data_IF_846984693192
#
_entry.id   IF_846984693192
#
_cell.length_a   1.000
_cell.length_b   1.000
_cell.length_c   1.000
_cell.angle_alpha   90.00
_cell.angle_beta   90.00
_cell.angle_gamma   90.00
#
_symmetry.space_group_name_H-M   'P 1'
#
loop_
_entity.id
_entity.type
_entity.pdbx_description
1 polymer ?
#
# COMPACT_ATOMS: atom_id res chain seq x y z
N UNK A 1 -28.44 -7.93 2.54
CA UNK A 1 -29.26 -6.50 3.13
C UNK A 1 -28.49 -5.69 2.70
N UNK A 2 -29.39 -4.54 2.30
CA UNK A 2 -28.79 -3.60 1.45
C UNK A 2 -28.64 -2.33 2.46
N UNK A 3 -27.58 -2.00 3.56
CA UNK A 3 -27.76 -0.99 4.24
C UNK A 3 -27.23 0.27 3.71
N UNK A 4 -28.53 0.88 3.84
CA UNK A 4 -28.58 2.55 3.52
C UNK A 4 -28.44 2.72 2.12
N UNK A 5 -27.34 2.22 1.42
CA UNK A 5 -26.37 2.91 0.26
C UNK A 5 -25.56 2.00 -0.51
N UNK A 6 -25.30 1.03 0.33
CA UNK A 6 -24.08 -0.35 0.82
C UNK A 6 -24.50 -1.45 0.47
N UNK A 7 -24.63 -2.00 -0.90
CA UNK A 7 -24.68 -3.05 -1.24
C UNK A 7 -23.82 -4.44 -1.13
N UNK A 8 -23.99 -5.10 0.42
CA UNK A 8 -23.10 -6.17 0.96
C UNK A 8 -22.98 -7.27 -0.15
N UNK A 9 -24.22 -7.63 -0.77
CA UNK A 9 -23.98 -8.95 -1.37
C UNK A 9 -23.13 -8.27 -2.99
N UNK A 10 -23.20 -7.18 -3.65
CA UNK A 10 -22.15 -7.38 -4.55
C UNK A 10 -20.84 -7.54 -4.43
N UNK A 11 -20.89 -6.17 -2.97
CA UNK A 11 -19.09 -7.00 -2.45
C UNK A 11 -18.89 -7.96 -2.14
N UNK A 12 -19.32 -9.09 -1.23
CA UNK A 12 -19.03 -10.15 -1.27
C UNK A 12 -19.25 -11.21 -2.41
N UNK A 13 -19.75 -10.83 -3.38
CA UNK A 13 -20.11 -11.61 -4.86
C UNK A 13 -18.39 -11.39 -5.43
N UNK A 14 -17.94 -9.63 -5.47
CA UNK A 14 -16.72 -9.43 -5.96
C UNK A 14 -15.81 -10.18 -5.02
N UNK A 15 -15.69 -10.62 -4.09
CA UNK A 15 -14.45 -11.30 -3.64
C UNK A 15 -14.92 -13.15 -3.76
N UNK A 16 -15.66 -13.27 -4.25
CA UNK A 16 -15.90 -15.22 -4.65
C UNK A 16 -16.76 -15.50 -3.48
N UNK A 17 -17.64 -14.59 -2.42
CA UNK A 17 -18.18 -15.17 -1.48
C UNK A 17 -19.88 -15.17 -1.83
N UNK A 18 -20.13 -16.55 -2.55
CA UNK A 18 -21.71 -16.56 -2.64
C UNK A 18 -22.69 -17.20 -2.00
N UNK A 19 -22.73 -16.88 -0.32
CA UNK A 19 -23.19 -16.85 0.84
C UNK A 19 -22.40 -16.60 1.87
N UNK A 20 -23.43 -16.38 2.94
CA UNK A 20 -22.94 -15.92 3.91
C UNK A 20 -23.87 -16.78 5.24
N UNK A 21 -22.97 -17.52 6.52
CA UNK A 21 -23.44 -17.89 7.11
C UNK A 21 -24.00 -17.24 8.51
N UNK A 22 -24.69 -16.88 9.38
CA UNK A 22 -24.99 -15.99 10.35
C UNK A 22 -25.12 -17.14 11.42
N UNK A 23 -24.30 -16.47 12.77
CA UNK A 23 -24.03 -17.38 13.76
C UNK A 23 -23.59 -19.07 13.56
N UNK A 24 -23.29 -19.13 12.55
CA UNK A 24 -23.15 -21.06 12.50
C UNK A 24 -22.66 -21.42 13.85
N UNK A 25 -22.69 -22.49 14.03
CA UNK A 25 -22.05 -23.80 14.73
C UNK A 25 -20.63 -24.16 14.40
N UNK A 26 -19.68 -24.25 13.97
CA UNK A 26 -18.48 -24.67 13.41
C UNK A 26 -18.01 -25.85 14.13
N UNK A 27 -18.13 -26.95 13.45
CA UNK A 27 -17.37 -28.22 14.21
C UNK A 27 -15.98 -28.52 13.12
N UNK A 28 -14.68 -28.51 13.43
CA UNK A 28 -13.68 -29.16 12.83
C UNK A 28 -13.77 -30.77 12.68
N UNK A 29 -14.17 -31.53 11.71
CA UNK A 29 -14.36 -32.48 11.18
C UNK A 29 -12.64 -33.17 10.33
N UNK A 30 -11.96 -32.17 10.51
CA UNK A 30 -10.37 -33.35 10.23
C UNK A 30 -9.61 -31.71 10.12
N UNK A 31 -8.28 -32.21 9.80
CA UNK A 31 -7.41 -31.25 9.17
C UNK A 31 -7.57 -30.58 7.53
N UNK A 32 -7.48 -30.10 7.35
CA UNK A 32 -7.85 -29.54 5.94
C UNK A 32 -7.16 -30.14 4.36
N UNK A 33 -7.62 -30.32 3.75
CA UNK A 33 -6.87 -30.84 2.52
C UNK A 33 -6.27 -29.59 1.98
N UNK A 34 -6.10 -28.10 2.40
CA UNK A 34 -5.55 -27.31 1.75
C UNK A 34 -4.33 -27.51 1.03
N UNK A 35 -3.87 -26.23 0.04
CA UNK A 35 -2.19 -26.85 -0.73
C UNK A 35 -1.61 -26.25 0.76
N UNK A 36 -0.20 -27.30 1.24
CA UNK A 36 1.14 -27.11 1.51
C UNK A 36 1.76 -25.99 1.63
N UNK A 37 1.47 -25.17 0.19
CA UNK A 37 2.84 -23.92 0.18
C UNK A 37 2.03 -22.82 1.17
N UNK A 38 0.58 -22.40 0.56
CA UNK A 38 -0.33 -21.61 0.82
C UNK A 38 -0.80 -22.06 2.91
N UNK A 39 -0.75 -22.63 3.15
CA UNK A 39 -0.48 -23.15 4.66
C UNK A 39 0.47 -23.14 5.35
N UNK A 40 1.86 -22.63 4.72
CA UNK A 40 3.14 -22.72 5.02
C UNK A 40 3.35 -20.84 4.88
N UNK A 41 2.57 -20.30 3.97
CA UNK A 41 2.80 -18.56 3.79
C UNK A 41 2.29 -17.98 4.98
N UNK A 42 0.73 -18.96 5.17
CA UNK A 42 0.27 -18.38 6.12
C UNK A 42 0.57 -18.99 7.37
N UNK A 43 1.70 -19.41 7.63
CA UNK A 43 2.02 -19.97 9.07
C UNK A 43 3.43 -18.48 9.26
N UNK A 44 4.30 -18.27 8.10
CA UNK A 44 5.36 -17.77 7.95
C UNK A 44 4.34 -15.94 8.63
N UNK A 45 3.05 -15.96 7.70
CA UNK A 45 2.46 -14.66 8.19
C UNK A 45 1.77 -14.45 9.74
N UNK A 46 1.58 -15.28 10.30
CA UNK A 46 1.54 -15.62 11.59
C UNK A 46 2.41 -15.38 12.61
N UNK A 47 3.48 -16.07 12.30
CA UNK A 47 4.26 -15.92 13.43
C UNK A 47 5.37 -14.67 13.06
N UNK A 48 4.92 -14.37 11.88
CA UNK A 48 6.10 -12.11 11.74
C UNK A 48 4.52 -11.62 12.68
N UNK A 49 3.60 -11.64 12.54
CA UNK A 49 2.61 -10.89 13.10
C UNK A 49 2.76 -11.24 15.00
N UNK A 50 3.12 -12.38 14.85
CA UNK A 50 3.14 -12.51 16.83
C UNK A 50 4.57 -12.05 17.05
N UNK A 51 5.43 -12.01 15.50
CA UNK A 51 6.84 -11.80 16.41
C UNK A 51 6.51 -9.51 16.27
N UNK A 52 6.03 -9.54 16.01
CA UNK A 52 5.61 -7.73 15.77
C UNK A 52 4.69 -7.22 17.53
N UNK A 53 4.10 -8.04 17.45
CA UNK A 53 2.97 -8.02 18.71
C UNK A 53 4.42 -8.46 19.95
N UNK A 54 4.79 -9.50 20.28
CA UNK A 54 5.73 -9.44 21.27
C UNK A 54 7.25 -8.24 21.05
N UNK A 55 7.66 -7.55 20.08
CA UNK A 55 8.62 -6.41 20.50
C UNK A 55 8.26 -5.14 20.09
N UNK A 56 7.07 -5.24 20.03
CA UNK A 56 6.54 -3.37 19.62
C UNK A 56 4.77 -3.59 20.83
N UNK A 57 4.50 -2.28 21.74
CA UNK A 57 3.69 -2.30 22.35
C UNK A 57 2.54 -2.15 21.34
N UNK A 58 1.19 -2.24 21.78
CA UNK A 58 -0.42 -1.29 21.19
C UNK A 58 -0.34 -0.27 21.07
N UNK A 59 -0.43 0.76 20.41
CA UNK A 59 -1.28 0.59 18.84
C UNK A 59 0.03 0.04 17.60
N UNK A 60 1.16 0.77 18.01
CA UNK A 60 2.21 0.72 17.20
C UNK A 60 2.43 -0.85 16.70
N UNK A 61 2.37 -1.46 17.40
CA UNK A 61 2.34 -3.13 16.50
C UNK A 61 1.56 -3.70 15.71
N UNK A 62 -0.14 -2.85 16.15
CA UNK A 62 -1.03 -2.83 14.70
C UNK A 62 -0.98 -2.29 13.88
N UNK A 63 0.20 -0.86 13.82
CA UNK A 63 0.44 -0.26 12.60
C UNK A 63 1.83 -0.55 11.90
N UNK A 64 2.25 -1.24 12.19
CA UNK A 64 3.27 -1.97 11.68
C UNK A 64 3.39 -3.44 11.16
N UNK A 65 2.08 -4.21 11.89
CA UNK A 65 1.63 -5.37 10.81
C UNK A 65 0.68 -4.69 9.65
N UNK A 66 -0.07 -3.87 9.95
CA UNK A 66 -0.56 -2.83 8.95
C UNK A 66 0.05 -2.85 7.48
N UNK A 67 1.22 -1.77 7.64
CA UNK A 67 2.40 -1.95 6.67
C UNK A 67 3.09 -2.97 6.40
N UNK A 68 3.43 -4.13 7.09
CA UNK A 68 4.56 -4.71 6.35
C UNK A 68 3.32 -5.90 5.63
N UNK A 69 2.50 -6.31 6.47
CA UNK A 69 2.00 -8.02 6.31
C UNK A 69 0.38 -7.81 5.91
N UNK A 70 0.00 -6.19 5.79
CA UNK A 70 -1.89 -6.15 5.24
C UNK A 70 -2.44 -6.69 5.88
N UNK A 71 -2.32 -6.58 7.33
CA UNK A 71 -3.35 -6.85 8.71
C UNK A 71 -4.04 -5.83 9.19
N UNK A 72 -4.90 -4.94 8.16
CA UNK A 72 -5.13 -3.42 9.44
C UNK A 72 -6.21 -4.00 10.04
N UNK A 73 -6.82 -5.19 11.01
CA UNK A 73 -7.62 -5.16 11.40
C UNK A 73 -7.11 -5.25 13.03
N UNK A 74 -5.78 -4.19 13.40
CA UNK A 74 -5.33 -4.96 14.82
C UNK A 74 -5.49 -3.19 15.58
N UNK A 75 -6.03 -2.45 14.86
CA UNK A 75 -6.27 -1.03 15.41
C UNK A 75 -7.17 -0.98 16.53
N UNK A 76 -7.67 -0.04 17.33
CA UNK A 76 -8.76 0.25 18.23
C UNK A 76 -9.69 0.79 17.21
N UNK A 77 -10.77 0.78 17.11
CA UNK A 77 -11.93 1.79 16.07
C UNK A 77 -11.44 2.97 16.65
N UNK A 78 -11.62 3.50 17.55
CA UNK A 78 -11.16 5.22 17.18
C UNK A 78 -10.32 5.56 16.48
N UNK A 79 -9.24 4.81 16.11
CA UNK A 79 -7.61 4.89 15.62
C UNK A 79 -8.15 4.87 14.17
N UNK A 80 -8.87 3.40 13.77
CA UNK A 80 -9.14 3.32 12.46
C UNK A 80 -10.30 4.31 11.94
N UNK A 81 -10.95 5.19 12.64
CA UNK A 81 -11.52 6.26 12.39
C UNK A 81 -10.76 7.47 12.21
N UNK A 82 -9.97 7.69 13.17
CA UNK A 82 -8.79 8.72 12.71
C UNK A 82 -8.19 8.79 11.31
N UNK A 83 -8.02 7.62 11.10
CA UNK A 83 -6.86 7.26 9.72
C UNK A 83 -7.81 7.83 8.53
N UNK A 84 -9.07 6.76 8.82
CA UNK A 84 -10.38 7.40 7.93
C UNK A 84 -10.45 9.20 7.70
N UNK A 85 -10.34 9.96 8.75
CA UNK A 85 -10.41 11.29 8.58
C UNK A 85 -9.41 11.93 8.44
N UNK A 86 -8.32 11.39 8.39
CA UNK A 86 -7.48 12.12 8.14
C UNK A 86 -6.85 11.41 6.57
N UNK A 87 -7.81 10.79 6.05
CA UNK A 87 -7.30 10.47 4.41
C UNK A 87 -6.12 9.32 4.33
N UNK A 88 -5.81 8.85 5.39
CA UNK A 88 -4.08 7.88 5.56
C UNK A 88 -5.09 6.45 5.77
N UNK A 89 -6.19 6.11 5.43
CA UNK A 89 -6.76 4.64 5.60
C UNK A 89 -5.49 4.15 4.70
N UNK A 90 -5.13 4.29 3.26
CA UNK A 90 -4.29 3.73 2.33
C UNK A 90 -3.09 3.31 3.01
N UNK A 91 -2.45 3.50 4.35
CA UNK A 91 -1.31 3.29 4.56
C UNK A 91 -1.39 2.40 5.57
N UNK A 92 -2.54 1.87 5.59
CA UNK A 92 -2.87 0.56 6.58
C UNK A 92 -2.54 -0.78 5.65
N UNK A 93 -3.19 -0.40 4.76
CA UNK A 93 -3.23 -1.53 3.75
C UNK A 93 -2.11 -0.97 2.30
N UNK A 94 -1.38 -2.41 2.48
CA UNK A 94 -0.30 -2.57 1.36
C UNK A 94 -0.59 -1.72 -0.01
N UNK A 95 0.61 -0.87 0.09
CA UNK A 95 0.08 -0.08 -1.13
C UNK A 95 1.06 -0.66 -2.30
N UNK A 96 1.06 -0.15 -3.44
CA UNK A 96 1.82 -0.56 -4.66
C UNK A 96 3.20 -0.26 -4.06
N UNK A 97 3.45 1.23 -3.49
CA UNK A 97 5.15 1.47 -3.02
C UNK A 97 5.50 -0.04 -2.54
N UNK A 98 4.69 -0.94 -1.49
CA UNK A 98 5.47 -1.91 -0.92
C UNK A 98 6.31 -2.67 -2.42
N UNK A 99 5.31 -3.10 -2.49
CA UNK A 99 5.73 -4.10 -3.92
C UNK A 99 6.91 -3.80 -4.69
N UNK A 100 6.74 -2.46 -5.25
CA UNK A 100 8.22 -1.39 -5.40
C UNK A 100 9.01 -1.63 -5.24
N UNK A 101 8.89 -1.64 -3.26
CA UNK A 101 10.18 -1.25 -2.81
C UNK A 101 10.99 -2.93 -3.20
N UNK A 102 9.82 -4.05 -2.69
CA UNK A 102 10.39 -5.44 -2.39
C UNK A 102 10.73 -5.90 -4.25
N UNK A 103 10.19 -5.53 -4.92
CA UNK A 103 10.80 -5.75 -6.67
C UNK A 103 12.14 -5.24 -6.73
N UNK A 104 12.30 -3.98 -6.01
CA UNK A 104 13.66 -3.07 -6.69
C UNK A 104 14.99 -3.77 -5.48
N UNK A 105 14.44 -3.73 -4.22
CA UNK A 105 15.54 -4.56 -3.44
C UNK A 105 16.38 -6.20 -4.01
N UNK A 106 14.70 -7.23 -4.84
CA UNK A 106 15.18 -8.26 -5.09
C UNK A 106 16.01 -8.10 -6.55
N UNK A 107 15.83 -7.05 -7.30
CA UNK A 107 16.78 -6.62 -8.59
C UNK A 107 17.69 -6.15 -8.08
N UNK A 108 18.10 -5.23 -6.85
CA UNK A 108 19.20 -4.83 -6.47
C UNK A 108 20.41 -5.79 -6.53
N UNK A 109 19.60 -6.97 -5.24
CA UNK A 109 20.69 -8.49 -5.07
C UNK A 109 20.72 -9.03 -6.10
N UNK A 110 19.96 -9.27 -6.98
CA UNK A 110 20.14 -10.49 -8.13
C UNK A 110 21.10 -9.41 -8.93
N UNK A 111 20.78 -8.70 -9.67
CA UNK A 111 22.33 -8.03 -10.56
C UNK A 111 23.39 -8.28 -10.39
N UNK A 112 23.49 -7.89 -8.88
CA UNK A 112 25.11 -7.78 -7.75
C UNK A 112 25.32 -9.08 -8.40
N UNK A 113 24.86 -10.38 -7.96
CA UNK A 113 24.96 -11.77 -7.95
C UNK A 113 24.94 -12.65 -8.42
N UNK A 114 23.95 -12.62 -9.68
CA UNK A 114 23.14 -13.55 -10.08
C UNK A 114 23.74 -13.39 -11.86
N UNK A 115 23.50 -14.81 -12.19
CA UNK A 115 23.18 -14.29 -13.74
C UNK A 115 21.71 -14.11 -13.85
N UNK A 116 21.68 -13.46 -15.31
CA UNK A 116 20.72 -12.52 -15.62
C UNK A 116 19.20 -12.89 -15.83
N UNK A 117 19.30 -14.51 -16.44
CA UNK A 117 18.13 -14.95 -15.82
C UNK A 117 17.34 -15.45 -14.86
N UNK A 118 18.57 -15.99 -13.55
CA UNK A 118 18.02 -16.43 -12.35
C UNK A 118 17.55 -15.44 -11.57
N UNK A 119 18.65 -14.08 -12.21
CA UNK A 119 18.00 -12.94 -11.08
C UNK A 119 16.58 -12.41 -11.85
N UNK A 120 16.19 -12.63 -12.33
CA UNK A 120 14.52 -12.09 -13.45
C UNK A 120 14.08 -13.23 -12.79
N UNK A 121 13.95 -14.66 -12.66
CA UNK A 121 13.20 -15.80 -12.13
C UNK A 121 13.29 -15.15 -10.61
N UNK A 122 14.09 -14.99 -10.11
CA UNK A 122 13.97 -14.63 -8.50
C UNK A 122 13.24 -14.04 -7.94
N UNK A 123 12.99 -12.71 -9.12
CA UNK A 123 12.44 -11.45 -8.77
C UNK A 123 11.03 -11.52 -9.23
N UNK A 124 10.69 -12.18 -10.46
CA UNK A 124 8.97 -12.73 -10.55
C UNK A 124 8.65 -13.50 -10.13
N UNK A 125 9.47 -14.57 -9.81
CA UNK A 125 8.93 -15.10 -7.99
C UNK A 125 8.68 -14.50 -7.06
N UNK A 126 9.92 -13.76 -6.65
CA UNK A 126 9.37 -13.39 -5.38
C UNK A 126 8.67 -11.82 -5.51
N UNK A 127 8.17 -11.28 -5.85
CA UNK A 127 7.22 -10.44 -6.38
C UNK A 127 5.78 -10.94 -6.11
N UNK A 128 5.25 -12.18 -7.10
CA UNK A 128 4.12 -13.04 -7.32
C UNK A 128 4.27 -13.75 -5.52
N UNK A 129 5.25 -14.06 -4.60
CA UNK A 129 4.85 -14.74 -3.14
C UNK A 129 4.70 -13.65 -2.27
N UNK A 130 5.29 -12.78 -2.49
CA UNK A 130 4.81 -11.42 -1.50
C UNK A 130 3.27 -10.77 -2.24
N UNK A 131 3.26 -10.95 -2.94
CA UNK A 131 1.80 -10.38 -3.29
C UNK A 131 0.56 -11.48 -2.62
N UNK A 132 1.05 -12.84 -2.84
CA UNK A 132 0.56 -14.32 -2.53
C UNK A 132 0.64 -14.18 -0.36
N UNK A 133 1.92 -13.52 -0.33
CA UNK A 133 2.01 -13.29 1.69
C UNK A 133 1.27 -12.53 2.28
N UNK A 134 0.67 -10.95 1.22
CA UNK A 134 0.27 -9.93 1.74
C UNK A 134 -1.28 -10.47 1.38
N UNK A 135 -1.37 -10.74 0.52
CA UNK A 135 -2.75 -11.04 0.22
C UNK A 135 -3.71 -10.16 -1.28
N UNK A 136 -3.96 -11.02 -1.98
CA UNK A 136 -3.87 -10.41 -3.24
C UNK A 136 -5.52 -9.05 -3.53
N UNK A 137 -5.18 -7.95 -2.76
CA UNK A 137 -5.92 -6.79 -2.85
C UNK A 137 -6.10 -6.20 -4.38
N UNK A 138 -7.10 -5.62 -4.51
CA UNK A 138 -6.56 -4.96 -5.87
C UNK A 138 -5.86 -3.99 -5.86
N UNK A 139 -5.12 -3.00 -5.08
CA UNK A 139 -4.08 -2.15 -5.77
C UNK A 139 -2.74 -3.64 -5.30
N UNK A 140 -2.77 -3.99 -5.00
CA UNK A 140 -1.17 -5.43 -4.56
C UNK A 140 -1.58 -6.16 -5.74
N UNK A 141 -2.03 -6.74 -6.11
CA UNK A 141 -2.15 -7.07 -7.50
C UNK A 141 -2.01 -6.34 -8.98
N UNK A 142 -2.65 -5.26 -8.62
CA UNK A 142 -2.26 -4.28 -9.71
C UNK A 142 -0.45 -4.16 -9.91
N UNK A 143 -0.38 -3.57 -8.82
CA UNK A 143 1.70 -3.34 -8.49
C UNK A 143 2.29 -4.29 -9.07
N UNK A 144 1.98 -5.44 -8.56
CA UNK A 144 2.50 -7.09 -8.91
C UNK A 144 2.53 -6.78 -10.40
N UNK A 145 1.72 -7.09 -10.95
CA UNK A 145 1.45 -7.03 -12.73
C UNK A 145 2.08 -6.08 -13.09
N UNK A 146 1.95 -4.89 -12.86
CA UNK A 146 2.80 -3.39 -13.35
C UNK A 146 4.49 -4.39 -13.36
N UNK A 147 5.05 -4.51 -12.16
CA UNK A 147 5.93 -4.77 -11.99
C UNK A 147 6.55 -6.06 -12.82
N UNK A 148 5.76 -6.68 -12.87
CA UNK A 148 5.82 -8.30 -13.38
C UNK A 148 6.01 -7.39 -14.93
N UNK A 149 5.29 -6.68 -15.62
CA UNK A 149 5.37 -6.04 -16.93
C UNK A 149 6.33 -5.38 -16.97
N UNK A 150 7.17 -4.18 -16.51
CA UNK A 150 8.01 -3.76 -16.25
C UNK A 150 9.31 -4.47 -15.80
N UNK A 151 9.73 -5.10 -15.57
CA UNK A 151 10.69 -5.98 -14.88
C UNK A 151 11.20 -7.30 -16.43
N UNK A 152 9.86 -7.53 -16.64
CA UNK A 152 9.81 -8.59 -17.84
C UNK A 152 10.60 -7.77 -19.15
N UNK A 153 9.57 -5.91 -19.54
CA UNK A 153 10.06 -5.44 -20.50
C UNK A 153 11.80 -4.95 -20.83
N UNK A 154 12.41 -5.00 -19.00
CA UNK A 154 13.30 -4.44 -19.42
C UNK A 154 14.52 -5.44 -19.85
N UNK A 155 13.67 -6.97 -19.53
CA UNK A 155 14.66 -7.86 -19.73
C UNK A 155 14.93 -8.44 -20.93
N UNK A 156 13.80 -7.68 -21.96
CA UNK A 156 13.14 -8.36 -23.12
C UNK A 156 13.96 -7.21 -24.13
N UNK A 157 15.09 -6.03 -23.41
CA UNK A 157 15.53 -5.32 -24.27
C UNK A 157 14.41 -4.22 -24.65
N UNK A 158 12.87 -4.05 -24.21
CA UNK A 158 12.49 -3.08 -24.43
C UNK A 158 12.17 -1.93 -23.17
N UNK A 159 11.92 -0.88 -23.54
CA UNK A 159 11.33 0.06 -23.00
C UNK A 159 9.66 0.10 -22.91
N UNK A 160 10.00 0.23 -20.99
CA UNK A 160 8.30 -0.11 -20.30
C UNK A 160 7.91 1.76 -20.53
N UNK A 161 6.51 1.49 -20.90
CA UNK A 161 6.15 2.73 -20.51
C UNK A 161 4.79 2.33 -19.36
N UNK A 162 4.63 3.26 -18.63
CA UNK A 162 3.93 3.07 -17.61
C UNK A 162 2.28 3.04 -17.71
N UNK A 163 2.10 3.71 -18.84
CA UNK A 163 0.33 3.80 -18.96
C UNK A 163 0.15 2.27 -19.75
N UNK A 164 1.29 1.87 -20.72
CA UNK A 164 0.58 0.88 -21.37
C UNK A 164 0.82 -0.53 -20.20
N UNK A 165 1.74 -0.36 -19.22
CA UNK A 165 2.00 -1.25 -17.96
C UNK A 165 0.63 -1.22 -17.35
N UNK A 166 0.15 0.23 -17.26
CA UNK A 166 -1.43 -0.02 -16.39
C UNK A 166 -2.50 -0.42 -16.88
N UNK A 167 -2.71 -0.11 -18.21
CA UNK A 167 -3.77 -0.71 -19.27
C UNK A 167 -3.75 -2.41 -19.07
N UNK A 168 -2.52 -2.52 -19.66
CA UNK A 168 -2.29 -4.02 -19.48
C UNK A 168 -2.56 -4.77 -18.03
N UNK A 169 -2.43 -4.64 -16.85
CA UNK A 169 -2.74 -4.36 -15.19
C UNK A 169 -4.36 -4.55 -15.42
N UNK A 170 -4.88 -3.39 -16.13
CA UNK A 170 -6.22 -3.64 -15.96
C UNK A 170 -7.00 -3.96 -16.57
N UNK A 171 -6.84 -4.76 -18.05
CA UNK A 171 -6.77 -5.30 -18.65
C UNK A 171 -6.92 -6.94 -18.48
N UNK A 172 -6.18 -6.97 -17.83
CA UNK A 172 -5.83 -8.68 -17.45
C UNK A 172 -6.21 -8.71 -15.91
N UNK A 173 -6.42 -7.88 -14.96
CA UNK A 173 -7.64 -7.71 -13.42
C UNK A 173 -8.78 -7.98 -14.24
N UNK A 174 -9.63 -7.29 -15.23
CA UNK A 174 -11.22 -6.88 -15.81
C UNK A 174 -11.27 -8.04 -16.12
N UNK A 175 -10.20 -8.72 -17.16
CA UNK A 175 -10.36 -9.84 -18.08
C UNK A 175 -10.76 -11.41 -16.85
N UNK A 176 -9.73 -11.47 -15.65
CA UNK A 176 -9.97 -12.44 -14.71
C UNK A 176 -11.17 -12.42 -13.42
N UNK A 177 -11.20 -11.16 -13.50
CA UNK A 177 -12.86 -11.10 -12.78
C UNK A 177 -13.28 -9.57 -13.17
N UNK A 178 -14.63 -9.69 -13.92
CA UNK A 178 -15.29 -8.35 -14.15
C UNK A 178 -15.80 -7.69 -12.88
N UNK A 179 -15.98 -8.19 -12.31
CA UNK A 179 -16.22 -7.42 -10.74
C UNK A 179 -15.28 -6.25 -10.58
N UNK A 180 -13.78 -6.65 -10.47
CA UNK A 180 -13.34 -5.10 -10.25
C UNK A 180 -13.42 -4.08 -10.42
N UNK A 181 -14.24 -3.84 -11.90
CA UNK A 181 -14.52 -2.36 -12.57
C UNK A 181 -15.41 -1.77 -11.41
N UNK A 182 -16.28 -2.60 -10.31
CA UNK A 182 -17.29 -1.56 -9.19
C UNK A 182 -16.27 -1.70 -7.81
N UNK A 183 -15.39 -2.26 -7.95
CA UNK A 183 -14.47 -2.55 -6.49
C UNK A 183 -14.15 -0.86 -6.55
N UNK A 184 -14.52 0.05 -5.49
CA UNK A 184 -13.67 1.35 -5.05
C UNK A 184 -12.32 0.96 -5.27
N UNK A 185 -12.08 -0.30 -4.31
CA UNK A 185 -10.29 -0.36 -3.99
C UNK A 185 -9.48 -0.63 -5.64
N UNK A 186 -10.63 -0.92 -6.10
CA UNK A 186 -9.41 -1.14 -8.15
C UNK A 186 -9.91 0.18 -8.32
N UNK A 187 -10.57 0.55 -8.30
CA UNK A 187 -10.75 2.57 -9.10
C UNK A 187 -9.82 3.17 -8.26
N UNK A 188 -10.13 3.47 -7.15
CA UNK A 188 -9.19 4.23 -6.09
C UNK A 188 -7.72 3.76 -7.08
N UNK A 189 -7.23 2.63 -6.96
CA UNK A 189 -5.88 2.28 -7.03
C UNK A 189 -5.35 2.86 -8.45
N UNK A 190 -6.08 2.45 -9.34
CA UNK A 190 -6.06 2.86 -10.72
C UNK A 190 -6.09 4.23 -11.20
N UNK A 191 -7.11 4.77 -10.52
CA UNK A 191 -7.67 6.31 -10.55
C UNK A 191 -5.68 7.23 -9.86
N UNK A 192 -5.36 6.83 -9.00
CA UNK A 192 -4.24 7.64 -7.95
C UNK A 192 -3.11 6.84 -8.93
N UNK A 193 -2.66 5.71 -9.37
CA UNK A 193 -1.72 5.62 -10.41
C UNK A 193 -1.83 6.48 -11.76
N UNK A 194 -2.90 6.77 -12.54
CA UNK A 194 -3.11 7.42 -13.84
C UNK A 194 -2.66 9.02 -13.29
N UNK A 195 -3.50 9.46 -11.94
CA UNK A 195 -2.91 10.89 -11.65
C UNK A 195 -1.22 11.31 -11.49
N UNK A 196 -0.36 9.83 -11.04
CA UNK A 196 0.52 10.25 -10.61
C UNK A 196 1.23 9.72 -12.07
N UNK A 197 0.81 9.55 -12.92
CA UNK A 197 1.64 9.19 -14.09
C UNK A 197 0.99 10.13 -15.40
N UNK A 198 0.03 11.09 -15.66
CA UNK A 198 -0.60 11.96 -16.10
C UNK A 198 -0.47 13.35 -15.63
N UNK A 199 -1.18 13.45 -14.29
CA UNK A 199 -1.12 14.92 -13.52
C UNK A 199 -0.40 15.02 -12.86
N UNK A 200 0.97 14.40 -12.41
CA UNK A 200 1.58 15.09 -11.50
C UNK A 200 2.88 15.53 -12.66
N UNK A 201 3.19 14.97 -13.45
CA UNK A 201 4.12 15.48 -14.77
C UNK A 201 3.57 16.32 -15.35
N UNK A 202 2.15 16.97 -15.84
CA UNK A 202 1.73 18.33 -16.28
C UNK A 202 1.69 19.29 -15.22
N UNK A 203 1.26 19.20 -14.02
CA UNK A 203 1.94 20.07 -13.01
C UNK A 203 3.26 20.12 -12.70
N UNK A 204 3.87 19.48 -12.24
CA UNK A 204 5.47 19.63 -12.03
C UNK A 204 6.00 20.70 -13.17
N UNK A 205 5.95 20.43 -14.17
CA UNK A 205 6.55 21.46 -15.85
C UNK A 205 6.00 22.53 -15.60
N UNK A 206 4.93 22.60 -15.39
CA UNK A 206 4.07 24.16 -14.54
C UNK A 206 5.10 24.65 -13.53
N UNK A 207 4.96 23.78 -12.66
CA UNK A 207 5.85 24.21 -11.35
C UNK A 207 7.05 24.67 -11.78
N UNK A 208 8.31 24.14 -12.51
CA UNK A 208 9.36 24.16 -12.85
C UNK A 208 9.36 25.56 -13.76
N UNK A 209 8.38 25.74 -14.40
CA UNK A 209 8.52 27.09 -15.41
C UNK A 209 8.40 28.25 -14.46
N UNK A 210 7.37 28.43 -14.09
CA UNK A 210 7.45 29.44 -12.82
C UNK A 210 8.59 29.55 -11.71
N UNK A 211 9.19 28.80 -11.09
CA UNK A 211 10.23 28.65 -10.20
C UNK A 211 11.59 29.24 -10.82
N UNK A 212 11.86 28.66 -12.33
CA UNK A 212 12.61 29.13 -13.04
C UNK A 212 12.53 31.05 -13.82
N UNK A 213 11.79 31.21 -13.69
CA UNK A 213 11.23 32.86 -13.97
C UNK A 213 11.45 33.41 -12.55
N UNK A 214 11.26 32.78 -11.27
CA UNK A 214 12.20 33.36 -9.90
C UNK A 214 13.10 34.06 -9.42
N UNK A 215 14.27 33.71 -10.67
CA UNK A 215 15.35 34.78 -10.78
C UNK A 215 16.86 34.01 -9.61
N UNK A 216 16.44 32.69 -9.09
CA UNK A 216 17.39 32.45 -8.55
C UNK A 216 17.30 30.37 -8.59
N UNK A 217 17.96 30.09 -9.34
CA UNK A 217 18.15 28.92 -10.08
C UNK A 217 18.21 27.69 -8.82
N UNK A 218 19.01 27.63 -7.66
CA UNK A 218 19.65 26.62 -6.25
C UNK A 218 18.37 26.76 -5.96
N UNK A 219 17.64 28.07 -5.30
CA UNK A 219 16.30 27.69 -4.65
C UNK A 219 15.38 27.38 -5.35
N UNK A 220 15.21 27.82 -6.77
CA UNK A 220 13.97 26.82 -7.87
C UNK A 220 14.73 25.53 -7.39
N UNK A 221 15.52 24.92 -7.85
CA UNK A 221 15.71 23.36 -7.73
C UNK A 221 15.63 22.78 -6.63
N UNK A 222 15.86 23.11 -5.20
CA UNK A 222 15.93 22.47 -3.92
C UNK A 222 14.09 22.81 -4.05
N UNK A 223 13.33 24.10 -3.97
CA UNK A 223 12.15 24.19 -3.85
C UNK A 223 11.36 22.86 -4.99
N UNK A 224 11.60 23.16 -6.18
CA UNK A 224 10.84 22.03 -6.66
C UNK A 224 11.31 20.42 -6.44
N UNK A 225 12.00 20.08 -5.85
CA UNK A 225 11.90 18.85 -5.47
C UNK A 225 11.35 18.37 -4.14
N UNK A 226 11.57 19.19 -2.91
CA UNK A 226 10.55 18.84 -2.01
C UNK A 226 8.83 19.49 -2.12
N UNK A 227 8.83 20.19 -3.12
CA UNK A 227 7.26 20.37 -3.31
C UNK A 227 6.86 19.26 -4.62
N UNK A 228 7.84 18.95 -5.24
CA UNK A 228 6.90 18.06 -6.27
C UNK A 228 7.34 16.56 -5.50
N UNK A 229 8.35 16.38 -5.07
CA UNK A 229 8.15 14.48 -4.06
C UNK A 229 6.93 14.32 -3.13
N UNK A 230 6.88 15.76 -2.07
CA UNK A 230 5.76 15.66 -1.46
C UNK A 230 4.43 16.12 -2.11
N UNK A 231 4.70 17.30 -2.21
CA UNK A 231 2.85 18.15 -2.40
C UNK A 231 2.38 17.44 -3.78
N UNK A 232 3.07 17.52 -4.93
CA UNK A 232 2.68 17.20 -6.16
C UNK A 232 2.33 16.14 -6.43
N UNK A 233 2.88 15.12 -5.71
CA UNK A 233 2.61 13.68 -5.82
C UNK A 233 1.16 13.06 -5.01
N UNK A 234 1.14 13.90 -4.01
CA UNK A 234 0.14 13.67 -3.52
C UNK A 234 -1.62 14.00 -3.77
N UNK A 235 -1.53 15.95 -4.23
CA UNK A 235 -2.13 16.43 -4.76
C UNK A 235 -2.53 15.82 -6.53
N UNK A 236 -1.73 14.78 -7.16
CA UNK A 236 -2.05 14.16 -8.30
C UNK A 236 -2.44 13.38 -7.94
N UNK A 237 -2.27 12.52 -6.66
CA UNK A 237 -3.21 11.09 -6.63
C UNK A 237 -4.54 11.49 -5.99
N UNK A 238 -4.38 12.65 -5.70
CA UNK A 238 -5.87 13.33 -4.39
C UNK A 238 -6.85 13.64 -5.90
N UNK A 239 -6.23 14.34 -6.96
CA UNK A 239 -7.01 14.94 -7.58
C UNK A 239 -7.91 14.19 -8.52
N UNK A 240 -6.56 13.09 -8.87
CA UNK A 240 -7.47 11.81 -9.36
C UNK A 240 -8.02 10.55 -8.98
N UNK A 241 -8.14 10.66 -7.33
CA UNK A 241 -9.50 10.04 -6.87
C UNK A 241 -10.33 10.55 -6.24
N UNK A 242 -10.22 12.26 -6.23
CA UNK A 242 -11.70 12.81 -5.67
C UNK A 242 -12.93 11.92 -6.61
N UNK A 243 -13.26 12.21 -7.47
CA UNK A 243 -14.11 11.69 -7.97
C UNK A 243 -14.57 9.86 -7.54
N UNK A 244 -14.06 9.51 -7.54
CA UNK A 244 -14.20 7.82 -7.23
C UNK A 244 -14.55 8.05 -5.59
N UNK A 245 -13.75 8.74 -4.64
CA UNK A 245 -14.07 9.11 -3.52
C UNK A 245 -15.65 9.71 -3.64
N UNK A 246 -15.96 10.62 -3.83
CA UNK A 246 -17.26 11.51 -3.64
C UNK A 246 -18.16 10.63 -4.25
N UNK A 247 -18.20 9.70 -5.55
CA UNK A 247 -19.05 8.91 -5.70
C UNK A 247 -18.93 7.53 -5.08
N UNK A 248 -18.31 6.94 -4.32
CA UNK A 248 -18.54 5.69 -3.67
C UNK A 248 -18.45 6.07 -2.39
N UNK A 249 -18.03 6.85 -1.17
CA UNK A 249 -17.81 7.68 -0.23
C UNK A 249 -18.98 8.60 0.45
N UNK A 250 -19.11 9.61 -0.50
CA UNK A 250 -20.02 10.64 -0.47
C UNK A 250 -19.06 11.44 0.49
N UNK A 251 -17.63 11.51 0.76
CA UNK A 251 -16.79 12.22 1.34
C UNK A 251 -15.57 12.49 0.52
N UNK A 252 -14.81 13.31 0.83
CA UNK A 252 -13.46 13.99 0.96
C UNK A 252 -12.61 14.43 1.98
N UNK A 253 -11.70 13.88 2.45
CA UNK A 253 -10.65 14.36 3.34
C UNK A 253 -9.56 15.59 2.78
N UNK A 254 -10.22 16.72 3.77
CA UNK A 254 -9.14 17.69 3.27
C UNK A 254 -7.56 17.90 4.24
N UNK A 255 -8.01 17.18 4.71
CA UNK A 255 -6.90 16.94 6.14
C UNK A 255 -5.77 15.77 5.06
N UNK A 256 -6.11 15.02 4.17
CA UNK A 256 -5.53 14.17 3.95
C UNK A 256 -4.00 14.43 3.27
N UNK A 257 -3.77 15.97 2.46
CA UNK A 257 -2.70 16.82 1.94
C UNK A 257 -1.92 16.78 2.50
N UNK A 258 -1.90 17.70 3.96
CA UNK A 258 -0.85 17.83 5.02
C UNK A 258 -0.50 16.87 5.87
N UNK A 259 -1.54 15.25 5.96
CA UNK A 259 -1.49 14.03 6.51
C UNK A 259 -0.29 13.53 5.63
N UNK A 260 -0.72 13.11 4.59
CA UNK A 260 0.58 12.39 3.39
C UNK A 260 1.94 13.24 3.56
N UNK A 261 1.66 15.14 3.62
CA UNK A 261 3.16 15.48 3.80
C UNK A 261 4.00 15.39 4.85
N UNK A 262 3.59 14.92 5.94
CA UNK A 262 3.91 14.45 7.12
C UNK A 262 4.41 12.97 7.48
N UNK A 263 3.48 12.19 6.96
CA UNK A 263 3.17 10.67 7.16
C UNK A 263 4.86 9.95 6.37
N UNK A 264 4.30 10.19 4.58
CA UNK A 264 4.75 9.45 3.77
C UNK A 264 7.02 9.88 3.53
N UNK A 265 6.85 10.55 4.28
CA UNK A 265 8.46 10.90 4.13
C UNK A 265 9.38 9.62 5.40
N UNK A 266 8.32 9.16 6.27
CA UNK A 266 9.03 8.42 7.53
C UNK A 266 8.49 7.07 7.15
N UNK A 267 7.36 6.52 6.09
CA UNK A 267 7.23 5.42 5.45
C UNK A 267 7.56 4.45 5.19
N UNK A 268 8.73 4.59 4.66
CA UNK A 268 10.25 4.16 4.33
C UNK A 268 10.90 3.54 5.51
N UNK A 269 11.96 4.71 6.13
CA UNK A 269 12.02 4.29 7.37
C UNK A 269 11.36 3.37 8.17
N UNK A 270 10.17 3.57 8.28
CA UNK A 270 9.33 2.45 9.15
C UNK A 270 9.45 1.11 8.56
N UNK A 271 9.37 0.45 7.07
CA UNK A 271 8.97 -0.43 6.93
C UNK A 271 10.52 -0.95 6.41
N UNK A 272 11.47 -0.49 5.96
CA UNK A 272 12.91 -0.94 6.49
C UNK A 272 13.19 -1.16 7.67
N UNK A 273 13.04 -0.55 8.95
CA UNK A 273 13.48 -0.63 10.17
C UNK A 273 12.48 -1.80 11.05
N UNK A 274 11.57 -1.28 10.46
CA UNK A 274 10.57 -1.96 10.94
C UNK A 274 10.62 -3.88 10.38
N UNK A 275 10.50 -3.83 9.55
CA UNK A 275 11.00 -5.22 8.53
C UNK A 275 12.53 -5.94 9.26
N UNK A 276 13.37 -5.44 9.28
CA UNK A 276 14.60 -5.80 10.03
C UNK A 276 14.34 -5.58 11.39
N UNK A 277 13.99 -5.16 12.43
CA UNK A 277 13.34 -5.66 13.52
C UNK A 277 12.79 -6.20 13.84
N UNK A 278 11.62 -6.97 12.87
CA UNK A 278 10.82 -7.84 12.81
C UNK A 278 11.76 -9.05 12.41
N UNK A 279 12.54 -9.07 11.78
CA UNK A 279 13.06 -9.78 10.84
C UNK A 279 14.08 -11.05 12.12
N UNK A 280 14.84 -9.85 12.74
CA UNK A 280 15.57 -9.79 14.42
C UNK A 280 14.83 -10.41 15.12
N UNK A 281 13.31 -10.14 15.28
CA UNK A 281 12.96 -10.14 16.56
C UNK A 281 12.39 -11.76 16.07
N UNK A 282 12.28 -12.26 14.80
CA UNK A 282 12.25 -13.89 14.51
C UNK A 282 13.43 -14.73 15.13
N UNK A 283 14.61 -14.32 14.67
CA UNK A 283 15.23 -15.11 15.34
C UNK A 283 15.77 -15.03 16.74
N UNK A 284 15.40 -13.88 17.25
CA UNK A 284 15.84 -14.07 18.88
C UNK A 284 15.05 -12.40 19.18
N UNK A 285 14.35 -12.49 20.45
CA UNK A 285 13.26 -11.71 20.41
C UNK A 285 13.56 -10.54 21.31
N UNK A 286 14.96 -10.66 21.96
CA UNK A 286 15.68 -9.28 22.73
C UNK A 286 16.30 -8.71 21.46
N UNK A 287 16.88 -9.34 20.35
CA UNK A 287 17.03 -8.40 19.64
C UNK A 287 16.08 -7.30 18.74
N UNK A 288 15.75 -7.92 18.03
CA UNK A 288 13.92 -7.74 17.81
C UNK A 288 13.39 -6.57 18.64
N UNK A 289 13.58 -6.39 19.95
CA UNK A 289 13.32 -5.09 20.49
C UNK A 289 13.95 -4.19 20.75
N UNK A 290 15.54 -4.53 20.94
CA UNK A 290 16.28 -3.33 20.38
C UNK A 290 15.94 -2.47 19.18
N UNK A 291 16.31 -3.36 18.21
CA UNK A 291 15.71 -2.96 17.10
C UNK A 291 14.41 -2.04 16.55
N UNK A 292 13.73 -2.63 17.43
CA UNK A 292 12.09 -1.96 17.46
C UNK A 292 12.00 -0.52 18.06
N UNK A 293 12.96 -0.45 18.65
CA UNK A 293 13.29 1.32 19.42
C UNK A 293 13.85 2.22 18.80
N UNK A 294 14.55 1.70 17.47
CA UNK A 294 14.08 2.87 16.16
C UNK A 294 13.76 2.78 15.79
N UNK A 295 12.34 1.90 15.09
CA UNK A 295 11.09 2.19 14.31
C UNK A 295 10.17 2.31 15.40
N UNK A 296 9.85 2.53 16.73
CA UNK A 296 8.96 2.91 17.98
C UNK A 296 8.66 4.57 17.07
N UNK A 297 9.51 5.28 17.83
CA UNK A 297 9.23 6.35 17.63
C UNK A 297 8.79 6.68 16.12
N UNK A 298 9.07 6.63 15.31
CA UNK A 298 8.46 6.98 13.81
C UNK A 298 6.73 6.22 13.76
N UNK A 299 6.85 5.08 14.31
CA UNK A 299 5.56 4.92 14.65
C UNK A 299 4.69 5.70 15.25
N UNK A 300 5.45 6.15 16.52
CA UNK A 300 4.82 7.28 17.27
C UNK A 300 4.33 8.46 16.73
N UNK A 301 5.52 9.04 15.94
CA UNK A 301 5.12 10.09 15.32
C UNK A 301 3.71 10.00 14.26
N UNK A 302 3.47 8.77 13.10
CA UNK A 302 2.87 8.29 12.84
C UNK A 302 1.24 8.62 13.11
N UNK A 303 1.40 8.28 14.45
CA UNK A 303 -0.71 7.94 15.28
C UNK A 303 -0.78 9.24 15.87
N UNK A 304 0.83 10.28 16.40
CA UNK A 304 -0.07 11.45 16.67
C UNK A 304 -0.40 12.03 15.45
N UNK A 305 0.41 12.33 14.69
CA UNK A 305 -0.29 12.91 13.19
C UNK A 305 -1.39 12.66 13.04
N UNK A 306 -2.04 11.12 12.99
CA UNK A 306 -3.40 10.84 12.67
C UNK A 306 -3.94 11.32 13.82
N UNK A 307 -3.72 11.15 15.04
CA UNK A 307 -4.89 11.30 15.89
C UNK A 307 -5.28 13.14 16.27
N UNK A 308 -3.64 14.05 15.59
CA UNK A 308 -3.57 15.41 15.88
C UNK A 308 -4.94 15.69 14.83
N UNK A 309 -4.77 15.11 13.55
CA UNK A 309 -5.26 15.53 12.14
C UNK A 309 -7.12 14.89 11.76
N UNK A 310 -7.11 13.76 12.35
CA UNK A 310 -8.11 12.85 12.29
C UNK A 310 -9.12 13.81 13.57
N UNK A 311 -8.49 14.20 14.53
CA UNK A 311 -9.26 14.92 15.27
C UNK A 311 -10.02 16.21 15.16
N UNK A 312 -9.88 16.42 14.02
CA UNK A 312 -10.41 17.94 13.60
C UNK A 312 -11.63 17.48 13.06
N UNK A 313 -12.73 18.34 13.45
CA UNK A 313 -14.63 17.91 12.81
C UNK A 313 -14.69 18.31 11.18
N UNK A 314 -14.10 19.51 11.49
CA UNK A 314 -13.39 19.47 9.67
C UNK A 314 -13.33 19.45 9.02
N UNK A 315 -12.45 18.63 8.98
CA UNK A 315 -11.45 18.07 8.08
C UNK A 315 -11.93 17.05 7.03
N UNK A 316 -13.32 16.69 6.96
CA UNK A 316 -14.19 15.63 5.83
C UNK A 316 -15.61 16.94 5.50
N UNK A 317 -14.89 16.94 4.23
CA UNK A 317 -16.45 17.58 2.93
C UNK A 317 -17.62 16.29 3.18
N UNK A 318 -18.40 16.60 3.16
CA UNK A 318 -19.45 15.54 3.06
C UNK A 318 -20.15 15.79 1.34
#
# INVERSE_FOLDING_TARGET
PVLDEFDYREYLAGRGVGSVLRGPRVVRLGAGEGSTFLRTLYRWRQALRSTVARILPNPEAGLLSGILLGVGHSLPADLDEAFRVAGLSHIMVISGYNISLVAGALLLVGRKRLNYWVALGLCLAGVAVYALFVGLSAPVLRAALMALLVIGSQYAGRRSHTLTSLAAAAFIMTAANPLYLWSASYQLSFAATLGLVVVEPAMGRRLDARLLQSGDPQRAARWSILARDVLLVTLAAQLATLPVMWTQFGEASLAALPANALVLPVQTPIMLLGAAATALGLLWAPLGRVAAWLVWPLLRYCLWVVETLGGLSSATVA
#
